data_IF_969823323487
#
_entry.id   IF_969823323487
#
_cell.length_a   1.000
_cell.length_b   1.000
_cell.length_c   1.000
_cell.angle_alpha   90.00
_cell.angle_beta   90.00
_cell.angle_gamma   90.00
#
_symmetry.space_group_name_H-M   'P 1'
#
loop_
_entity.id
_entity.type
_entity.pdbx_description
1 polymer ?
#
# COMPACT_ATOMS: atom_id res chain seq x y z
N UNK A 1 25.18 39.75 -29.66
CA UNK A 1 24.70 38.24 -29.82
C UNK A 1 24.08 37.25 -29.26
N UNK A 2 22.67 37.24 -29.04
CA UNK A 2 22.43 36.73 -28.32
C UNK A 2 22.33 35.06 -28.73
N UNK A 3 23.48 33.70 -28.40
CA UNK A 3 22.64 32.26 -28.10
C UNK A 3 22.45 32.04 -27.08
N UNK A 4 20.45 31.73 -27.08
CA UNK A 4 20.23 30.58 -26.69
C UNK A 4 20.44 29.35 -27.06
N UNK A 5 20.71 28.41 -25.83
CA UNK A 5 20.80 26.94 -26.50
C UNK A 5 20.07 26.66 -25.36
N UNK A 6 18.62 26.51 -25.83
CA UNK A 6 17.77 25.60 -25.59
C UNK A 6 17.34 24.18 -26.37
N UNK A 7 16.34 23.17 -25.85
CA UNK A 7 16.45 21.82 -26.35
C UNK A 7 17.56 20.98 -25.46
N UNK A 8 16.96 20.14 -24.59
CA UNK A 8 17.46 18.89 -24.23
C UNK A 8 16.68 18.60 -22.77
N UNK A 9 16.03 19.31 -21.98
CA UNK A 9 15.48 19.03 -20.62
C UNK A 9 13.73 18.65 -20.67
N UNK A 10 13.06 18.47 -21.29
CA UNK A 10 11.78 18.62 -21.06
C UNK A 10 10.89 17.12 -21.83
N UNK A 11 11.54 16.36 -22.59
CA UNK A 11 11.16 15.12 -22.49
C UNK A 11 11.72 14.47 -21.65
N UNK A 12 12.54 14.42 -20.78
CA UNK A 12 12.34 13.15 -19.59
C UNK A 12 11.36 13.37 -18.19
N UNK A 13 11.02 14.59 -18.36
CA UNK A 13 10.07 14.57 -16.85
C UNK A 13 8.34 14.06 -17.00
N UNK A 14 8.05 13.86 -18.36
CA UNK A 14 6.30 13.47 -18.55
C UNK A 14 6.70 11.95 -18.78
N UNK A 15 7.30 11.16 -18.43
CA UNK A 15 7.04 9.94 -18.63
C UNK A 15 6.64 9.17 -17.39
N UNK A 16 7.80 9.51 -15.89
CA UNK A 16 6.98 8.66 -14.82
C UNK A 16 5.42 8.87 -14.01
N UNK A 17 5.54 10.30 -14.27
CA UNK A 17 3.91 11.24 -13.85
C UNK A 17 3.08 10.29 -14.67
N UNK A 18 2.80 10.08 -16.09
CA UNK A 18 2.21 9.90 -17.06
C UNK A 18 1.91 8.21 -16.59
N UNK A 19 2.70 7.66 -16.20
CA UNK A 19 2.65 6.00 -15.83
C UNK A 19 2.21 6.21 -14.15
N UNK A 20 2.69 6.78 -13.31
CA UNK A 20 1.80 7.11 -12.08
C UNK A 20 0.36 7.72 -12.52
N UNK A 21 0.11 8.29 -12.62
CA UNK A 21 -1.10 8.94 -13.30
C UNK A 21 -2.12 7.65 -13.66
N UNK A 22 -1.77 6.75 -14.60
CA UNK A 22 -2.74 5.77 -14.95
C UNK A 22 -2.54 4.67 -13.97
N UNK A 23 -1.72 4.32 -13.42
CA UNK A 23 -1.53 3.33 -11.90
C UNK A 23 -2.65 3.72 -10.77
N UNK A 24 -2.78 5.41 -10.61
CA UNK A 24 -3.83 5.94 -9.58
C UNK A 24 -5.21 5.97 -9.66
N UNK A 25 -5.38 5.68 -10.84
CA UNK A 25 -7.23 5.00 -11.40
C UNK A 25 -7.60 3.58 -10.71
N UNK A 26 -5.80 2.48 -10.32
CA UNK A 26 -6.13 1.25 -10.05
C UNK A 26 -5.90 1.22 -8.55
N UNK A 27 -6.07 2.62 -7.81
CA UNK A 27 -5.85 2.58 -6.58
C UNK A 27 -6.89 2.85 -6.17
N UNK A 28 -7.55 2.43 -4.72
CA UNK A 28 -9.16 2.80 -4.28
C UNK A 28 -8.63 4.16 -3.18
N UNK A 29 -9.40 5.30 -3.53
CA UNK A 29 -9.17 6.41 -2.78
C UNK A 29 -9.82 6.76 -1.49
N UNK A 30 -10.60 5.49 -1.17
CA UNK A 30 -11.27 5.41 0.20
C UNK A 30 -10.39 4.28 0.86
N UNK A 31 -10.36 5.02 2.24
CA UNK A 31 -9.62 4.16 2.99
C UNK A 31 -11.11 3.37 3.94
N UNK A 32 -10.66 2.03 4.02
CA UNK A 32 -11.66 0.54 4.49
C UNK A 32 -11.62 1.03 5.60
N UNK A 33 -13.21 1.10 6.01
CA UNK A 33 -13.26 1.04 7.81
C UNK A 33 -13.31 -0.45 8.55
N UNK A 34 -13.14 -1.15 7.43
CA UNK A 34 -13.54 -2.96 7.89
C UNK A 34 -12.76 -3.70 6.91
N UNK A 35 -12.25 -4.81 7.47
CA UNK A 35 -11.65 -5.81 6.41
C UNK A 35 -12.68 -6.06 5.39
N UNK A 36 -14.05 -6.51 5.74
CA UNK A 36 -15.15 -7.02 4.33
C UNK A 36 -15.07 -6.52 3.74
N UNK A 37 -15.17 -4.71 3.81
CA UNK A 37 -15.04 -3.73 2.34
C UNK A 37 -14.06 -3.99 1.78
N UNK A 38 -12.26 -3.93 2.19
CA UNK A 38 -11.30 -4.27 1.92
C UNK A 38 -10.91 -5.22 1.04
N UNK A 39 -11.49 -6.44 1.36
CA UNK A 39 -11.73 -8.17 0.78
C UNK A 39 -12.35 -7.89 -0.81
N UNK A 40 -13.22 -6.64 -0.88
CA UNK A 40 -13.86 -6.15 -2.44
C UNK A 40 -13.23 -5.64 -3.36
N UNK A 41 -12.00 -4.75 -2.89
CA UNK A 41 -11.22 -4.11 -3.67
C UNK A 41 -9.79 -5.15 -3.93
N UNK A 42 -9.74 -5.35 -5.32
CA UNK A 42 -8.37 -5.96 -5.21
C UNK A 42 -6.93 -4.99 -4.85
N UNK A 43 -7.24 -4.09 -5.19
CA UNK A 43 -6.10 -2.81 -4.82
C UNK A 43 -5.65 -2.88 -3.00
N UNK A 44 -6.54 -3.03 -2.18
CA UNK A 44 -6.76 -3.24 -0.78
C UNK A 44 -5.70 -4.91 -0.28
N UNK A 45 -6.50 -5.91 -1.21
CA UNK A 45 -5.84 -7.45 -1.63
C UNK A 45 -4.76 -7.02 -1.32
N UNK A 46 -3.97 -6.72 -2.55
CA UNK A 46 -2.75 -6.67 -3.14
C UNK A 46 -1.86 -5.85 -1.94
N UNK A 47 -2.13 -4.87 -1.36
CA UNK A 47 -1.42 -4.48 -0.14
C UNK A 47 -1.87 -4.84 1.08
N UNK A 48 -2.57 -6.12 1.45
CA UNK A 48 -2.72 -6.94 2.80
C UNK A 48 -1.46 -8.22 2.37
N UNK A 49 -1.31 -8.57 1.10
CA UNK A 49 -0.74 -9.75 0.48
C UNK A 49 0.36 -9.08 0.71
N UNK A 50 1.14 -7.93 0.47
CA UNK A 50 2.27 -7.25 0.66
C UNK A 50 3.01 -7.43 1.92
N UNK A 51 2.04 -7.06 2.79
CA UNK A 51 2.51 -7.03 3.90
C UNK A 51 2.75 -8.42 4.32
N UNK A 52 1.67 -9.57 4.06
CA UNK A 52 2.09 -10.72 4.63
C UNK A 52 3.61 -11.29 4.18
N UNK A 53 3.25 -10.54 2.88
CA UNK A 53 4.73 -11.14 2.24
C UNK A 53 6.11 -10.69 2.79
N UNK A 54 6.19 -9.67 3.36
CA UNK A 54 7.27 -8.74 4.09
C UNK A 54 7.44 -9.52 5.24
N UNK A 55 6.28 -9.83 5.83
CA UNK A 55 6.64 -10.91 7.41
C UNK A 55 7.67 -12.26 6.94
N UNK A 56 7.33 -12.90 5.95
CA UNK A 56 8.31 -13.71 5.14
C UNK A 56 9.49 -13.66 4.80
N UNK A 57 9.71 -12.42 3.90
CA UNK A 57 10.85 -12.27 3.53
C UNK A 57 11.93 -11.58 4.91
N UNK A 58 11.15 -11.07 5.21
CA UNK A 58 11.77 -10.50 6.69
C UNK A 58 12.35 -12.03 7.76
N UNK A 59 11.58 -13.46 8.02
CA UNK A 59 11.25 -13.84 8.58
C UNK A 59 11.17 -13.81 10.15
N UNK A 60 10.33 -12.87 10.60
CA UNK A 60 10.34 -12.36 11.61
C UNK A 60 8.92 -12.76 12.46
N UNK A 61 7.80 -13.19 11.27
CA UNK A 61 6.39 -13.93 11.59
C UNK A 61 6.72 -15.73 11.04
N UNK A 62 6.74 -16.60 11.47
CA UNK A 62 5.66 -17.55 11.12
C UNK A 62 4.56 -18.32 11.67
N UNK A 63 3.52 -18.55 10.44
CA UNK A 63 2.05 -19.26 10.80
C UNK A 63 2.32 -20.89 11.35
N UNK A 64 1.84 -20.77 12.20
CA UNK A 64 1.56 -21.97 12.98
C UNK A 64 0.32 -22.47 13.36
N UNK A 65 -0.41 -23.35 13.73
CA UNK A 65 -1.29 -23.73 14.30
C UNK A 65 -2.05 -23.06 15.91
N UNK A 66 -3.10 -22.76 15.89
CA UNK A 66 -2.99 -22.34 17.27
C UNK A 66 -3.04 -23.96 18.12
N UNK A 67 -2.03 -23.95 19.07
CA UNK A 67 -1.41 -24.90 20.41
C UNK A 67 -2.82 -24.95 21.16
N UNK A 68 -3.13 -26.02 21.65
CA UNK A 68 -4.06 -26.71 22.29
C UNK A 68 -4.04 -25.81 23.76
N UNK A 69 -5.33 -25.22 24.18
CA UNK A 69 -5.55 -24.79 25.71
C UNK A 69 -5.38 -23.43 25.43
N UNK A 70 -5.08 -22.68 24.42
CA UNK A 70 -4.61 -21.24 24.09
C UNK A 70 -5.55 -20.81 22.97
N UNK A 71 -5.45 -19.24 23.55
CA UNK A 71 -6.20 -18.28 22.93
C UNK A 71 -5.33 -17.47 21.83
N UNK A 72 -6.40 -17.77 20.80
CA UNK A 72 -6.05 -16.62 19.71
C UNK A 72 -5.82 -15.16 19.99
N UNK A 73 -4.64 -14.56 20.13
CA UNK A 73 -4.63 -12.89 19.81
C UNK A 73 -5.38 -12.62 18.74
N UNK A 74 -6.37 -11.51 19.17
CA UNK A 74 -7.38 -10.96 18.13
C UNK A 74 -6.08 -9.96 17.13
N UNK A 75 -6.82 -9.89 15.74
CA UNK A 75 -5.59 -9.41 14.82
C UNK A 75 -6.35 -8.13 14.08
N UNK A 76 -6.03 -6.75 13.63
CA UNK A 76 -6.83 -5.76 13.07
C UNK A 76 -5.85 -5.28 12.15
N UNK A 77 -6.53 -4.80 11.12
CA UNK A 77 -5.98 -4.50 9.67
C UNK A 77 -6.46 -2.81 10.02
N UNK A 78 -5.06 -2.14 9.80
CA UNK A 78 -5.33 -0.47 9.55
C UNK A 78 -5.06 -0.22 7.92
N UNK A 79 -5.54 0.65 7.40
CA UNK A 79 -5.56 1.20 5.72
C UNK A 79 -5.08 2.37 6.09
N UNK A 80 -3.98 2.69 5.20
CA UNK A 80 -3.82 3.55 4.90
C UNK A 80 -3.60 4.11 3.21
N UNK A 81 -3.82 5.48 2.83
CA UNK A 81 -3.51 5.64 1.59
C UNK A 81 -2.03 6.56 1.35
N UNK A 82 -1.02 6.27 0.96
CA UNK A 82 0.02 6.86 0.24
C UNK A 82 -0.40 8.16 -0.30
N UNK A 83 -0.60 9.65 -0.31
CA UNK A 83 -0.61 9.97 -1.40
C UNK A 83 0.88 11.02 -1.32
N UNK A 84 0.98 11.58 -2.71
CA UNK A 84 2.26 12.31 -2.84
C UNK A 84 1.69 13.74 -2.80
N UNK A 85 2.27 14.90 -2.80
CA UNK A 85 2.88 16.30 -2.12
C UNK A 85 1.52 17.27 -2.95
N UNK A 86 0.97 16.57 -4.49
CA UNK A 86 -0.53 17.50 -4.54
C UNK A 86 -1.79 16.49 -4.52
N UNK A 87 -1.68 15.21 -3.56
CA UNK A 87 -2.77 14.78 -3.06
C UNK A 87 -3.27 13.53 -3.63
N UNK A 88 -2.94 13.43 -4.87
CA UNK A 88 -2.72 11.82 -5.01
C UNK A 88 -2.56 10.53 -4.90
N UNK A 89 -3.76 9.89 -4.63
CA UNK A 89 -3.22 8.49 -4.10
C UNK A 89 -2.38 7.65 -4.93
N UNK A 90 -1.39 6.96 -4.66
CA UNK A 90 0.11 6.56 -5.35
C UNK A 90 0.30 5.24 -4.70
N UNK A 91 -0.30 4.80 -3.53
CA UNK A 91 -0.49 3.48 -2.82
C UNK A 91 -1.27 3.58 -2.06
N UNK A 92 -2.18 2.23 -2.11
CA UNK A 92 -2.82 1.52 -0.70
C UNK A 92 -1.48 1.06 0.32
N UNK A 93 -1.77 1.15 1.64
CA UNK A 93 -0.71 0.22 2.25
C UNK A 93 -2.13 0.05 3.36
N UNK A 94 -1.95 -1.36 3.48
CA UNK A 94 -2.74 -2.14 4.54
C UNK A 94 -1.37 -2.65 5.69
N UNK A 95 -1.39 -2.61 6.94
CA UNK A 95 -0.71 -3.00 7.87
C UNK A 95 -1.68 -4.12 9.21
N UNK A 96 -0.76 -5.26 8.91
CA UNK A 96 -1.56 -6.37 10.58
C UNK A 96 -1.10 -5.42 11.99
N UNK A 97 -1.91 -5.30 12.71
CA UNK A 97 -1.69 -5.42 13.87
C UNK A 97 -2.54 -6.08 15.08
N UNK A 98 -1.68 -6.92 15.88
CA UNK A 98 -2.02 -7.76 17.41
C UNK A 98 -3.15 -6.94 17.84
N UNK A 99 -4.05 -7.42 18.39
CA UNK A 99 -5.31 -6.47 19.46
C UNK A 99 -5.03 -7.15 21.27
N UNK A 100 -4.34 -6.17 21.71
CA UNK A 100 -3.84 -6.07 22.57
C UNK A 100 -5.11 -6.44 23.70
N UNK A 101 -4.77 -7.16 24.76
CA UNK A 101 -5.79 -7.05 25.61
C UNK A 101 -5.94 -6.29 27.22
N UNK A 102 -7.13 -6.15 27.31
CA UNK A 102 -7.33 -5.14 28.39
C UNK A 102 -7.62 -5.97 29.50
#
# INVERSE_FOLDING_TARGET
ARTVRDQGGISQMFNEDFHTCMFACLLSQEEPKRVHKALKDPSWIEAMQEELLQFKMQKVWILVDLPYGKRAIGTKWVYRNKKDEIGIVIRNKARLFAQGHT
#
